data_IF_940927275067
#
_entry.id   IF_940927275067
#
_cell.length_a   1.000
_cell.length_b   1.000
_cell.length_c   1.000
_cell.angle_alpha   90.00
_cell.angle_beta   90.00
_cell.angle_gamma   90.00
#
_symmetry.space_group_name_H-M   'P 1'
#
loop_
_entity.id
_entity.type
_entity.pdbx_description
1 polymer ?
#
# COMPACT_ATOMS: atom_id res chain seq x y z
N UNK A 1 15.91 -19.68 -11.34
CA UNK A 1 14.40 -19.29 -10.57
C UNK A 1 14.63 -17.59 -10.42
N UNK A 2 13.53 -17.07 -11.36
CA UNK A 2 13.58 -15.24 -11.22
C UNK A 2 13.61 -15.12 -9.58
N UNK A 3 14.37 -14.26 -9.08
CA UNK A 3 14.45 -13.82 -8.25
C UNK A 3 13.21 -13.05 -7.71
N UNK A 4 12.62 -13.03 -6.02
CA UNK A 4 11.63 -12.14 -5.90
C UNK A 4 11.63 -10.81 -5.90
N UNK A 5 13.00 -10.21 -5.74
CA UNK A 5 12.90 -9.01 -5.38
C UNK A 5 12.68 -8.16 -7.31
N UNK A 6 12.80 -8.64 -8.49
CA UNK A 6 11.99 -8.19 -9.70
C UNK A 6 10.71 -8.17 -9.94
N UNK A 7 10.23 -8.61 -8.46
CA UNK A 7 8.71 -8.48 -8.27
C UNK A 7 8.35 -7.34 -7.83
N UNK A 8 9.13 -6.93 -6.65
CA UNK A 8 8.97 -5.60 -6.03
C UNK A 8 9.31 -4.38 -6.85
N UNK A 9 9.94 -4.42 -7.77
CA UNK A 9 9.88 -3.34 -8.84
C UNK A 9 9.21 -2.99 -9.86
N UNK A 10 7.79 -3.77 -9.35
CA UNK A 10 6.27 -3.72 -10.18
C UNK A 10 5.67 -2.63 -9.41
N UNK A 11 5.38 -2.85 -8.14
CA UNK A 11 4.76 -1.60 -7.52
C UNK A 11 5.91 -0.51 -7.38
N UNK A 12 6.54 -0.33 -7.48
CA UNK A 12 7.80 0.68 -7.47
C UNK A 12 7.35 1.50 -8.82
N UNK A 13 7.77 1.20 -10.10
CA UNK A 13 7.46 1.72 -10.98
C UNK A 13 6.10 2.01 -11.40
N UNK A 14 4.71 1.35 -10.67
CA UNK A 14 3.27 1.91 -10.99
C UNK A 14 3.56 2.85 -9.86
N UNK A 15 4.21 3.15 -9.07
CA UNK A 15 4.36 4.23 -8.12
C UNK A 15 4.68 5.58 -8.68
N UNK A 16 5.32 5.47 -9.35
CA UNK A 16 6.33 6.37 -10.53
C UNK A 16 5.29 7.13 -11.57
N UNK A 17 5.03 5.79 -11.82
CA UNK A 17 3.74 6.35 -13.02
C UNK A 17 2.38 6.98 -12.38
N UNK A 18 1.51 6.45 -11.12
CA UNK A 18 0.92 7.06 -10.86
C UNK A 18 1.24 8.55 -10.04
N UNK A 19 2.12 8.64 -9.78
CA UNK A 19 3.03 10.46 -9.30
C UNK A 19 3.10 10.86 -10.86
N UNK A 20 3.40 10.59 -11.94
CA UNK A 20 3.38 11.24 -13.16
C UNK A 20 2.26 11.82 -13.56
N UNK A 21 1.42 10.62 -13.76
CA UNK A 21 0.10 10.57 -14.00
C UNK A 21 -0.77 11.75 -12.81
N UNK A 22 -0.84 11.95 -11.65
CA UNK A 22 -1.47 12.75 -10.93
C UNK A 22 -0.68 14.19 -11.19
N UNK A 23 0.18 14.50 -11.14
CA UNK A 23 0.75 15.72 -11.21
C UNK A 23 0.01 16.62 -12.54
N UNK A 24 -0.05 15.71 -13.23
CA UNK A 24 -0.45 16.16 -14.63
C UNK A 24 -2.37 16.69 -14.58
N UNK A 25 -2.99 15.16 -13.56
CA UNK A 25 -4.38 14.81 -14.13
C UNK A 25 -5.21 16.12 -12.80
N UNK A 26 -3.98 16.02 -11.37
CA UNK A 26 -4.62 16.32 -10.52
C UNK A 26 -6.52 15.78 -10.04
N UNK A 27 -6.72 14.82 -9.78
CA UNK A 27 -7.52 14.03 -9.64
C UNK A 27 -8.74 14.61 -8.73
N UNK A 28 -9.23 15.10 -8.65
CA UNK A 28 -10.44 15.58 -7.46
C UNK A 28 -10.57 15.06 -6.80
N UNK A 29 -11.07 15.14 -5.05
CA UNK A 29 -11.25 13.98 -3.79
C UNK A 29 -12.45 13.11 -3.78
N UNK A 30 -13.46 13.40 -4.86
CA UNK A 30 -14.21 12.20 -5.21
C UNK A 30 -13.33 10.69 -5.51
N UNK A 31 -12.80 11.39 -6.54
CA UNK A 31 -12.13 10.46 -7.17
C UNK A 31 -10.65 9.44 -6.39
N UNK A 32 -10.35 10.19 -5.77
CA UNK A 32 -9.20 9.54 -5.24
C UNK A 32 -9.88 8.83 -3.83
N UNK A 33 -10.72 8.88 -3.35
CA UNK A 33 -11.71 8.18 -2.30
C UNK A 33 -12.69 7.45 -3.01
N UNK A 34 -12.79 7.70 -4.34
CA UNK A 34 -13.23 5.69 -4.74
C UNK A 34 -12.44 5.11 -5.20
N UNK A 35 -11.74 5.96 -5.48
CA UNK A 35 -9.89 4.86 -5.80
C UNK A 35 -9.31 4.49 -4.89
N UNK A 36 -9.35 4.86 -3.60
CA UNK A 36 -9.31 4.09 -2.54
C UNK A 36 -10.13 2.96 -1.76
N UNK A 37 -11.37 3.02 -2.03
CA UNK A 37 -12.00 2.33 -1.46
C UNK A 37 -11.55 0.85 -2.74
N UNK A 38 -11.99 1.13 -3.44
CA UNK A 38 -11.51 0.16 -4.49
C UNK A 38 -10.15 -0.74 -4.72
N UNK A 39 -9.18 0.23 -3.81
CA UNK A 39 -7.96 -0.77 -3.93
C UNK A 39 -8.37 -1.36 -2.50
N UNK A 40 -8.61 -0.76 -1.18
CA UNK A 40 -9.14 -1.59 -0.51
C UNK A 40 -10.25 -2.91 -0.49
N UNK A 41 -10.92 -2.90 -1.31
CA UNK A 41 -11.62 -3.86 -1.81
C UNK A 41 -10.73 -4.86 -2.87
N UNK A 42 -9.85 -4.70 -3.82
CA UNK A 42 -8.95 -5.14 -4.31
C UNK A 42 -7.80 -6.14 -3.59
N UNK A 43 -7.39 -5.48 -2.83
CA UNK A 43 -6.27 -5.89 -1.32
C UNK A 43 -7.15 -7.25 -0.66
N UNK A 44 -8.69 -6.75 -0.25
CA UNK A 44 -9.44 -7.83 0.73
C UNK A 44 -9.85 -9.05 -0.33
N UNK A 45 -10.19 -8.69 -1.12
CA UNK A 45 -10.65 -9.42 -1.83
C UNK A 45 -8.97 -10.77 -2.45
N UNK A 46 -8.17 -10.13 -2.97
CA UNK A 46 -6.85 -10.90 -2.76
C UNK A 46 -6.02 -11.62 -1.34
N UNK A 47 -6.58 -11.27 -0.06
CA UNK A 47 -6.24 -11.63 0.80
C UNK A 47 -7.07 -12.59 1.02
N UNK A 48 -8.68 -12.30 0.70
CA UNK A 48 -9.51 -13.38 0.84
C UNK A 48 -9.62 -14.59 0.15
N UNK A 49 -9.13 -14.27 -0.77
CA UNK A 49 -8.75 -15.67 -1.72
C UNK A 49 -7.58 -16.74 -1.68
N UNK A 50 -6.51 -15.97 -1.30
CA UNK A 50 -5.39 -16.36 -1.10
C UNK A 50 -4.84 -16.71 -0.33
N UNK A 51 -5.05 -16.22 1.09
CA UNK A 51 -4.50 -16.39 2.29
C UNK A 51 -5.52 -17.01 2.93
N UNK A 52 -6.65 -16.51 2.91
CA UNK A 52 -7.66 -17.09 3.67
C UNK A 52 -7.96 -18.78 3.77
N UNK A 53 -7.97 -19.17 2.63
CA UNK A 53 -7.86 -20.96 2.47
C UNK A 53 -6.44 -21.71 3.54
N UNK A 54 -5.43 -21.18 2.35
CA UNK A 54 -4.16 -22.05 3.37
C UNK A 54 -4.24 -21.58 5.10
N UNK A 55 -5.00 -20.74 5.54
CA UNK A 55 -4.57 -20.60 6.96
C UNK A 55 -6.12 -21.10 7.58
N UNK A 56 -7.09 -21.61 6.80
CA UNK A 56 -8.41 -22.20 7.60
C UNK A 56 -7.43 -23.66 7.69
N UNK A 57 -6.65 -24.61 6.15
CA UNK A 57 -7.18 -25.42 6.40
C UNK A 57 -5.76 -25.61 7.02
N UNK A 58 -5.02 -24.80 7.33
CA UNK A 58 -3.87 -24.84 8.62
C UNK A 58 -4.21 -25.19 10.04
N UNK A 59 -5.68 -25.33 10.43
CA UNK A 59 -5.85 -25.05 11.88
C UNK A 59 -5.97 -23.67 12.16
N UNK A 60 -5.20 -23.07 12.15
CA UNK A 60 -4.78 -22.03 12.69
C UNK A 60 -5.39 -20.70 13.17
N UNK A 61 -7.03 -20.79 13.07
CA UNK A 61 -7.46 -19.55 13.30
C UNK A 61 -7.37 -18.62 13.98
N UNK A 62 -7.35 -19.04 15.63
CA UNK A 62 -6.85 -18.52 16.40
C UNK A 62 -5.56 -17.54 16.43
N UNK A 63 -4.69 -17.95 15.75
CA UNK A 63 -3.27 -17.28 15.68
C UNK A 63 -3.60 -16.16 14.34
N UNK A 64 -4.31 -16.04 13.35
CA UNK A 64 -4.55 -15.30 12.44
C UNK A 64 -5.66 -14.39 13.32
N UNK A 65 -6.52 -14.73 14.02
CA UNK A 65 -7.41 -14.24 14.62
C UNK A 65 -6.87 -12.97 15.29
N UNK A 66 -5.79 -13.22 16.71
CA UNK A 66 -5.00 -12.58 17.29
C UNK A 66 -4.17 -11.81 16.45
N UNK A 67 -3.14 -12.64 15.26
CA UNK A 67 -2.01 -11.94 14.41
C UNK A 67 -2.85 -10.66 14.13
N UNK A 68 -4.03 -10.94 13.03
CA UNK A 68 -4.59 -10.11 12.03
C UNK A 68 -5.23 -8.86 12.93
N UNK A 69 -5.86 -8.77 14.47
CA UNK A 69 -6.46 -8.18 15.28
C UNK A 69 -4.79 -6.87 16.00
N UNK A 70 -3.95 -8.14 16.31
CA UNK A 70 -2.73 -7.71 16.76
C UNK A 70 -1.73 -6.96 15.17
N UNK A 71 -1.69 -7.00 14.04
CA UNK A 71 -1.57 -6.44 12.91
C UNK A 71 -2.29 -4.65 13.15
N UNK A 72 -3.75 -4.37 12.89
CA UNK A 72 -4.21 -3.48 13.04
C UNK A 72 -4.14 -2.63 14.24
N UNK A 73 -3.99 -3.25 15.44
CA UNK A 73 -3.43 -2.60 16.38
C UNK A 73 -2.06 -1.57 16.43
N UNK A 74 -0.91 -2.65 15.63
CA UNK A 74 0.08 -2.15 15.15
C UNK A 74 -0.18 -0.66 13.99
N UNK A 75 -1.36 -0.82 13.35
CA UNK A 75 -1.01 0.09 12.30
C UNK A 75 -1.76 1.14 13.13
N UNK A 76 -3.08 0.86 14.06
CA UNK A 76 -3.27 2.30 14.54
C UNK A 76 -2.48 2.98 15.48
N UNK A 77 -1.75 1.97 16.18
CA UNK A 77 -0.70 2.47 17.18
C UNK A 77 0.25 3.79 16.53
N UNK A 78 1.53 3.11 15.41
CA UNK A 78 1.51 4.16 14.19
C UNK A 78 1.01 5.06 13.71
N UNK A 79 -0.64 5.28 13.06
CA UNK A 79 -0.85 6.37 13.02
C UNK A 79 -1.11 7.29 14.00
N UNK A 80 -1.34 6.58 15.05
CA UNK A 80 -1.49 7.56 16.37
C UNK A 80 -0.61 8.33 16.39
N UNK A 81 1.11 7.94 16.58
CA UNK A 81 2.37 8.29 17.10
C UNK A 81 2.17 9.98 16.00
N UNK A 82 2.18 9.47 14.73
CA UNK A 82 2.01 10.39 13.76
C UNK A 82 1.10 11.25 13.61
N UNK A 83 -0.36 11.49 14.14
CA UNK A 83 -1.10 12.48 14.28
C UNK A 83 -0.23 13.67 15.24
N UNK A 84 0.73 13.44 16.04
CA UNK A 84 1.80 14.88 16.75
C UNK A 84 2.29 15.30 15.54
N UNK A 85 2.63 15.33 14.32
CA UNK A 85 3.67 15.66 13.05
C UNK A 85 2.33 15.64 11.70
N UNK A 86 1.97 17.47 12.11
CA UNK A 86 0.96 18.32 11.19
C UNK A 86 2.09 18.57 10.19
N UNK A 87 1.60 18.31 8.83
CA UNK A 87 1.98 18.92 7.90
C UNK A 87 2.75 17.55 6.61
N UNK A 88 3.71 17.92 5.31
CA UNK A 88 4.07 16.97 4.67
C UNK A 88 4.68 16.49 5.16
N UNK A 89 5.78 16.31 5.73
CA UNK A 89 6.69 15.46 6.40
C UNK A 89 5.80 14.08 7.56
N UNK A 90 4.92 14.40 8.05
CA UNK A 90 4.22 13.09 9.01
C UNK A 90 2.69 12.56 7.32
N UNK A 91 2.93 13.49 6.19
CA UNK A 91 1.98 12.23 5.20
C UNK A 91 3.38 11.63 4.73
N UNK A 92 4.29 12.19 4.58
CA UNK A 92 5.48 11.83 3.36
C UNK A 92 5.68 10.32 4.79
N UNK A 93 6.04 10.55 5.84
CA UNK A 93 6.26 9.00 7.10
C UNK A 93 5.47 8.38 7.34
N UNK A 94 4.01 8.60 7.38
CA UNK A 94 2.21 7.20 6.86
C UNK A 94 3.14 6.82 5.53
N UNK A 95 3.04 7.16 4.68
CA UNK A 95 3.47 6.87 3.20
C UNK A 95 4.86 5.80 3.23
N UNK A 96 5.35 6.42 3.96
CA UNK A 96 6.88 5.44 4.05
C UNK A 96 7.05 4.22 4.82
N UNK A 97 5.93 4.33 5.75
CA UNK A 97 5.64 2.97 6.84
C UNK A 97 4.99 2.39 6.34
N UNK A 98 3.58 2.55 5.07
CA UNK A 98 2.84 2.31 4.37
C UNK A 98 3.92 0.94 3.09
N UNK A 99 4.27 1.55 2.85
CA UNK A 99 5.03 1.04 1.00
C UNK A 99 6.19 -0.09 2.62
N UNK A 100 6.73 0.25 3.14
CA UNK A 100 7.37 -0.55 4.41
C UNK A 100 6.54 -1.75 4.57
N UNK A 101 5.56 -1.62 5.29
CA UNK A 101 5.23 -2.91 5.80
C UNK A 101 4.23 -3.67 4.51
N UNK A 102 4.28 -3.09 3.43
CA UNK A 102 3.81 -4.09 1.97
C UNK A 102 4.68 -4.41 1.33
N UNK A 103 5.84 -4.25 1.53
CA UNK A 103 7.38 -4.78 1.37
C UNK A 103 7.33 -5.75 2.21
N UNK A 104 7.59 -5.98 3.38
CA UNK A 104 7.15 -6.76 4.33
C UNK A 104 6.14 -7.90 4.19
N UNK A 105 4.79 -7.88 4.16
CA UNK A 105 3.71 -8.21 3.62
C UNK A 105 4.08 -9.38 2.06
N UNK A 106 4.67 -8.31 1.36
CA UNK A 106 4.66 -9.42 0.07
C UNK A 106 5.38 -10.13 -0.04
N UNK A 107 6.79 -10.06 0.89
CA UNK A 107 7.80 -10.89 1.42
C UNK A 107 7.68 -12.48 2.18
N UNK A 108 6.89 -12.14 2.96
CA UNK A 108 5.95 -12.76 4.11
C UNK A 108 5.06 -13.72 2.46
N UNK A 109 4.40 -13.17 1.84
CA UNK A 109 3.30 -13.69 0.88
C UNK A 109 4.23 -14.98 -0.22
N UNK A 110 5.41 -14.05 -0.74
CA UNK A 110 6.35 -14.96 -1.29
C UNK A 110 6.83 -16.48 -1.06
N UNK A 111 7.09 -15.85 -0.08
CA UNK A 111 7.41 -17.02 1.30
C UNK A 111 6.54 -18.14 1.17
N UNK A 112 5.12 -17.70 1.46
CA UNK A 112 4.30 -19.03 1.40
C UNK A 112 3.64 -19.33 0.44
N UNK A 113 4.12 -18.78 -0.77
CA UNK A 113 4.06 -19.43 -2.20
C UNK A 113 4.26 -18.13 -3.75
N UNK A 114 4.29 -18.77 -4.75
CA UNK A 114 4.44 -17.70 -5.82
C UNK A 114 3.03 -17.02 -6.00
N UNK A 115 1.89 -18.01 -6.07
CA UNK A 115 1.08 -17.84 -6.41
C UNK A 115 0.41 -16.48 -5.98
N UNK A 116 0.69 -16.17 -4.08
CA UNK A 116 -0.04 -15.84 -3.03
C UNK A 116 1.00 -14.11 -3.47
N UNK A 117 2.29 -14.16 -3.69
CA UNK A 117 3.01 -13.36 -3.83
C UNK A 117 2.99 -12.49 -5.01
N UNK A 118 2.16 -13.17 -6.13
CA UNK A 118 2.05 -12.77 -7.33
C UNK A 118 0.18 -11.95 -6.88
N UNK A 119 -0.49 -12.34 -6.62
CA UNK A 119 -1.61 -11.68 -6.31
C UNK A 119 -1.46 -10.70 -5.52
N UNK A 120 -0.64 -10.68 -4.39
CA UNK A 120 -0.21 -9.58 -3.76
C UNK A 120 0.39 -8.58 -4.41
N UNK A 121 1.00 -8.86 -5.36
CA UNK A 121 2.03 -7.97 -6.12
C UNK A 121 1.25 -6.96 -7.08
N UNK A 122 0.36 -7.75 -7.40
CA UNK A 122 -1.21 -6.81 -8.37
C UNK A 122 -1.49 -6.28 -7.46
N UNK A 123 -2.44 -6.73 -6.59
CA UNK A 123 -2.57 -5.71 -5.06
C UNK A 123 -2.26 -4.75 -4.99
N UNK A 124 -1.17 -4.74 -4.43
CA UNK A 124 -0.21 -3.82 -3.96
C UNK A 124 0.00 -2.87 -5.07
N UNK A 125 0.31 -3.37 -6.49
CA UNK A 125 0.55 -2.59 -7.68
C UNK A 125 -1.01 -1.51 -7.83
N UNK A 126 -1.93 -1.82 -7.65
CA UNK A 126 -3.17 -1.06 -7.30
C UNK A 126 -2.97 -0.44 -6.50
N UNK A 127 -2.84 -0.62 -5.42
CA UNK A 127 -2.26 0.37 -4.02
C UNK A 127 -1.72 1.34 -4.26
N UNK A 128 -0.39 1.02 -4.55
CA UNK A 128 0.59 1.87 -4.64
C UNK A 128 0.89 2.94 -5.82
N UNK A 129 -0.19 2.49 -6.95
CA UNK A 129 -0.75 3.75 -8.02
C UNK A 129 -1.31 5.02 -7.74
N UNK A 130 -2.75 4.59 -6.33
CA UNK A 130 -3.43 5.04 -5.85
C UNK A 130 -2.92 6.08 -4.72
N UNK A 131 -1.88 5.53 -4.18
CA UNK A 131 -1.14 5.91 -2.75
C UNK A 131 -0.24 7.47 -3.76
N UNK A 132 0.40 7.55 -4.87
CA UNK A 132 1.23 8.47 -5.29
C UNK A 132 -0.34 9.15 -5.98
N UNK A 133 -1.13 8.78 -5.75
CA UNK A 133 -2.25 10.12 -6.45
C UNK A 133 -2.72 11.35 -5.12
N UNK A 134 -2.86 10.07 -4.67
CA UNK A 134 -3.32 10.81 -2.64
C UNK A 134 -2.23 11.60 -2.42
N UNK A 135 -0.78 11.32 -2.50
CA UNK A 135 -0.02 11.83 -1.68
C UNK A 135 0.68 13.05 -3.00
N UNK A 136 0.66 12.94 -3.85
CA UNK A 136 0.74 14.11 -5.03
C UNK A 136 -0.57 15.18 -4.96
N UNK A 137 -1.60 14.64 -4.69
CA UNK A 137 -2.68 16.18 -4.22
C UNK A 137 -2.55 16.59 -2.74
N UNK A 138 -2.44 15.95 -1.92
CA UNK A 138 -1.92 16.44 -1.44
C UNK A 138 -0.71 17.67 -1.18
N UNK A 139 0.42 17.10 -1.78
CA UNK A 139 1.40 18.26 -1.73
C UNK A 139 1.51 19.17 -2.66
N UNK A 140 0.67 18.79 -3.78
CA UNK A 140 0.21 19.73 -4.53
C UNK A 140 -0.49 21.44 -3.82
N UNK A 141 -1.00 21.10 -2.73
CA UNK A 141 -1.68 21.82 -1.73
C UNK A 141 -0.63 23.11 -0.93
N UNK A 142 0.72 22.67 -0.79
CA UNK A 142 1.91 22.75 -0.57
C UNK A 142 3.24 23.20 -1.04
N UNK A 143 3.46 22.51 -1.94
CA UNK A 143 4.46 22.92 -3.28
C UNK A 143 3.71 22.84 -4.49
N UNK A 144 4.35 24.05 -5.23
CA UNK A 144 4.32 24.64 -6.06
C UNK A 144 4.80 24.33 -7.60
N UNK A 145 6.25 23.62 -7.24
CA UNK A 145 6.74 22.63 -8.42
C UNK A 145 6.33 21.62 -8.92
N UNK A 146 6.13 21.06 -9.94
CA UNK A 146 5.80 19.29 -10.32
C UNK A 146 6.91 18.43 -9.90
N UNK A 147 7.98 19.53 -11.06
CA UNK A 147 9.02 18.59 -10.77
C UNK A 147 9.38 17.95 -8.73
N UNK A 148 9.39 18.93 -7.97
CA UNK A 148 9.47 18.67 -6.87
C UNK A 148 8.75 17.90 -5.88
N UNK A 149 7.21 17.89 -6.48
CA UNK A 149 5.82 16.71 -6.07
C UNK A 149 6.64 15.11 -6.44
N UNK A 150 7.21 15.09 -7.43
CA UNK A 150 7.87 13.77 -8.53
C UNK A 150 8.92 13.12 -7.72
N UNK A 151 9.83 13.97 -7.15
CA UNK A 151 11.19 13.65 -6.87
C UNK A 151 11.38 13.63 -5.16
N UNK A 152 10.18 13.44 -4.23
CA UNK A 152 10.16 14.04 -2.90
C UNK A 152 9.52 12.01 -2.52
#
# INVERSE_FOLDING_TARGET
MTPAWIYTLIPAAVAILGAIVAVNVRPGPVIVSAVQHFAAGVVFAAAAGEIMPDVVHSGALMATIVGGFAGIGVMLAIRQLERGTEGPVGLLTLVGVDILIDGLVLGIAFAAGAKAGLLLTIALSVEVLFLGLAVTTELSQTIKSRVRIVMV
#
